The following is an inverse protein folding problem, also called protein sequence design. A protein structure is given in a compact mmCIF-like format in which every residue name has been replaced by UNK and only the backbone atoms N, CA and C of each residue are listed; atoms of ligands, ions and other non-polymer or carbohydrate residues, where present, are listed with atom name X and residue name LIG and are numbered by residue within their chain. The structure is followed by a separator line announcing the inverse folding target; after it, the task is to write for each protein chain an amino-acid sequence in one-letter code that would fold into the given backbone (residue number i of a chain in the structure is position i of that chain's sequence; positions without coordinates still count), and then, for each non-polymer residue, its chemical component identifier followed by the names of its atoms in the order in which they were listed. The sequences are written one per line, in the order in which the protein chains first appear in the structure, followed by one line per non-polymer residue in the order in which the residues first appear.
data_IF_488100148979
#
_entry.id   IF_488100148979
#
_cell.length_a   1.000
_cell.length_b   1.000
_cell.length_c   1.000
_cell.angle_alpha   90.00
_cell.angle_beta   90.00
_cell.angle_gamma   90.00
#
_symmetry.space_group_name_H-M   'P 1'
#
loop_
_entity.id
_entity.type
_entity.pdbx_description
1 polymer ?
#
# COMPACT_ATOMS: atom_id res chain seq x y z
N UNK A 1 8.77 6.10 -0.99
CA UNK A 1 9.95 5.24 0.20
C UNK A 1 9.13 6.62 1.41
N UNK A 2 8.82 7.18 0.81
CA UNK A 2 8.65 8.37 2.35
C UNK A 2 8.07 8.17 3.44
N UNK A 3 6.32 7.41 2.88
CA UNK A 3 5.51 6.82 3.58
C UNK A 3 5.42 5.81 4.33
N UNK A 4 6.32 4.61 4.37
CA UNK A 4 6.70 3.58 5.27
C UNK A 4 7.22 3.94 6.60
N UNK A 5 7.53 5.78 6.80
CA UNK A 5 7.97 5.99 7.84
C UNK A 5 6.95 6.48 8.27
N UNK A 6 5.79 6.79 8.18
CA UNK A 6 4.87 7.52 8.96
C UNK A 6 3.91 8.58 8.83
N UNK A 7 4.87 9.13 7.67
CA UNK A 7 4.86 10.90 7.98
C UNK A 7 3.55 11.35 7.28
N UNK A 8 2.69 11.88 7.32
CA UNK A 8 1.59 12.95 7.16
C UNK A 8 1.53 13.96 6.67
N UNK A 9 0.98 13.85 5.34
CA UNK A 9 0.84 14.65 3.75
C UNK A 9 0.78 16.43 4.46
N UNK A 10 0.16 16.66 5.96
CA UNK A 10 0.52 17.96 6.22
C UNK A 10 2.28 18.50 6.91
N UNK A 11 2.72 17.14 7.35
CA UNK A 11 3.86 17.12 8.02
C UNK A 11 5.23 17.78 6.82
N UNK A 12 4.69 16.65 5.53
CA UNK A 12 5.76 17.19 4.32
C UNK A 12 5.31 18.26 3.88
N UNK A 13 4.06 18.80 3.47
CA UNK A 13 3.72 20.42 3.14
C UNK A 13 4.81 21.22 4.25
N UNK A 14 4.52 21.22 5.56
CA UNK A 14 4.69 22.04 6.49
C UNK A 14 6.33 22.27 6.43
N UNK A 15 7.26 21.09 6.35
CA UNK A 15 8.94 20.89 5.80
C UNK A 15 8.73 21.68 4.97
N UNK A 16 7.81 21.76 3.74
CA UNK A 16 8.37 22.22 2.26
C UNK A 16 7.94 23.78 2.70
N UNK A 17 7.50 24.73 3.53
CA UNK A 17 7.32 25.89 3.50
C UNK A 17 8.15 26.46 4.53
N UNK A 18 8.57 25.50 5.41
CA UNK A 18 9.08 25.92 6.22
C UNK A 18 10.85 26.30 6.33
N UNK A 19 11.45 25.43 5.23
CA UNK A 19 12.43 25.03 4.86
C UNK A 19 13.23 25.32 3.34
N UNK A 20 12.09 25.77 2.44
CA UNK A 20 12.06 26.28 0.91
C UNK A 20 12.61 27.90 1.34
N UNK A 21 14.22 28.03 0.54
CA UNK A 21 14.67 28.97 -0.02
C UNK A 21 13.77 30.31 -0.62
N UNK A 22 12.53 29.74 -1.46
CA UNK A 22 11.73 30.02 -2.11
C UNK A 22 9.82 29.58 -1.97
N UNK A 23 8.94 31.02 -2.25
CA UNK A 23 8.35 30.56 -2.09
C UNK A 23 7.40 29.03 -2.82
N UNK A 24 7.03 28.25 -1.84
CA UNK A 24 6.60 26.70 -2.62
C UNK A 24 5.42 27.05 -3.37
N UNK A 25 5.11 26.83 -4.53
CA UNK A 25 4.22 27.59 -5.36
C UNK A 25 2.99 26.71 -5.12
N UNK A 26 1.60 27.00 -4.67
CA UNK A 26 0.12 26.53 -4.17
C UNK A 26 -0.02 25.15 -4.87
N UNK A 27 -0.01 24.86 -5.99
CA UNK A 27 -0.19 23.35 -7.10
C UNK A 27 0.93 22.56 -6.50
N UNK A 28 2.27 22.55 -6.23
CA UNK A 28 2.98 21.68 -5.90
C UNK A 28 2.36 21.03 -4.53
N UNK A 29 2.01 22.17 -3.65
CA UNK A 29 1.78 21.54 -1.76
C UNK A 29 0.08 20.48 -2.18
N UNK A 30 -0.66 21.55 -3.39
CA UNK A 30 -1.78 20.67 -3.57
C UNK A 30 -1.54 18.87 -4.15
N UNK A 31 -0.99 18.73 -5.11
CA UNK A 31 -0.58 17.62 -5.89
C UNK A 31 0.33 16.58 -4.92
N UNK A 32 0.89 17.43 -3.92
CA UNK A 32 1.54 16.55 -3.03
C UNK A 32 0.35 15.92 -2.37
N UNK A 33 -0.33 16.63 -1.71
CA UNK A 33 -1.86 16.20 -0.82
C UNK A 33 -2.35 14.94 -1.10
N UNK A 34 -2.61 15.70 -2.46
CA UNK A 34 -3.66 14.77 -3.31
C UNK A 34 -2.98 13.31 -3.67
N UNK A 35 -1.31 13.52 -4.03
CA UNK A 35 -0.76 11.66 -4.30
C UNK A 35 -0.36 11.52 -2.72
N UNK A 36 -0.01 11.98 -1.77
CA UNK A 36 -0.17 10.98 -0.66
C UNK A 36 -1.35 10.35 0.11
N UNK A 37 -2.57 11.22 0.02
CA UNK A 37 -3.61 10.90 0.06
C UNK A 37 -3.99 9.68 -0.12
N UNK A 38 -3.28 9.20 -1.22
CA UNK A 38 -4.22 8.24 -2.40
C UNK A 38 -2.90 6.94 -1.49
N UNK A 39 -1.67 6.85 -1.29
CA UNK A 39 -1.15 6.23 -0.51
C UNK A 39 -2.16 5.64 0.78
N UNK A 40 -1.48 4.33 0.95
CA UNK A 40 -2.15 3.67 2.22
C UNK A 40 -3.36 2.95 2.37
N UNK A 41 -3.95 3.67 1.51
CA UNK A 41 -6.02 3.09 1.36
C UNK A 41 -6.06 2.03 0.55
N UNK A 42 -5.23 1.10 0.44
CA UNK A 42 -4.99 -0.20 -0.36
C UNK A 42 -3.69 -1.02 0.07
N UNK A 43 -4.33 -2.39 0.33
CA UNK A 43 -3.10 -3.15 1.17
C UNK A 43 -3.58 -4.47 0.48
N UNK A 44 -2.58 -5.34 0.02
CA UNK A 44 -1.88 -6.23 -0.76
C UNK A 44 -1.35 -7.29 0.79
N UNK A 45 -2.76 -8.22 1.48
CA UNK A 45 -1.91 -9.12 2.34
C UNK A 45 -2.23 -10.69 2.09
N UNK A 46 -1.11 -11.31 2.91
CA UNK A 46 -1.11 -12.31 2.75
C UNK A 46 -2.47 -13.26 4.05
N UNK A 47 -3.58 -13.87 4.11
CA UNK A 47 -4.39 -14.71 4.66
C UNK A 47 -4.02 -16.51 4.74
N UNK A 48 -4.11 -17.00 5.41
CA UNK A 48 -3.76 -18.63 6.03
C UNK A 48 -5.07 -19.14 5.38
N UNK A 49 -5.85 -18.57 5.37
CA UNK A 49 -7.26 -19.02 4.86
C UNK A 49 -7.50 -18.90 3.35
N UNK A 50 -7.35 -17.55 3.06
CA UNK A 50 -8.09 -16.83 1.96
C UNK A 50 -6.97 -16.55 0.73
N UNK A 51 -5.45 -16.76 1.07
CA UNK A 51 -4.51 -16.46 0.11
C UNK A 51 -3.85 -14.84 -0.16
N UNK A 52 -4.27 -14.50 -1.35
CA UNK A 52 -3.87 -12.88 -1.31
C UNK A 52 -4.97 -12.27 -1.13
N UNK A 53 -5.22 -11.04 -0.30
CA UNK A 53 -6.35 -10.47 -0.24
C UNK A 53 -5.83 -8.78 -0.96
N UNK A 54 -7.21 -8.23 -0.92
CA UNK A 54 -6.83 -6.62 -1.23
C UNK A 54 -7.73 -6.29 -0.08
N UNK A 55 -7.05 -5.53 0.78
CA UNK A 55 -8.42 -4.92 1.98
C UNK A 55 -7.83 -3.16 1.77
N UNK A 56 -9.11 -2.62 2.21
CA UNK A 56 -9.11 -1.25 1.80
C UNK A 56 -9.54 -0.05 3.13
N UNK A 57 -8.35 0.75 3.55
CA UNK A 57 -9.06 1.52 4.37
C UNK A 57 -10.10 2.88 4.32
N UNK A 58 -10.49 2.52 3.07
CA UNK A 58 -11.59 3.24 2.53
C UNK A 58 -12.67 2.73 1.36
N UNK A 59 -13.81 2.75 1.98
CA UNK A 59 -14.84 2.02 1.31
C UNK A 59 -14.91 2.45 -0.03
N UNK A 60 -15.17 3.57 -0.60
CA UNK A 60 -15.43 4.34 -1.69
C UNK A 60 -14.32 4.06 -2.66
N UNK A 61 -13.03 3.93 -2.45
CA UNK A 61 -11.47 3.30 -3.47
C UNK A 61 -11.78 1.74 -3.58
N UNK A 62 -12.14 1.09 -2.57
CA UNK A 62 -12.76 -0.05 -2.66
C UNK A 62 -13.52 -0.35 -3.99
N UNK A 63 -14.49 0.17 -3.55
CA UNK A 63 -16.07 0.33 -4.88
C UNK A 63 -15.77 0.43 -6.37
N UNK A 64 -14.61 1.46 -6.30
CA UNK A 64 -14.38 1.88 -7.61
C UNK A 64 -13.16 1.22 -7.84
N UNK A 65 -12.19 0.34 -7.55
CA UNK A 65 -11.30 -0.32 -8.11
C UNK A 65 -12.85 -1.75 -8.19
N UNK A 66 -13.09 -2.00 -7.48
CA UNK A 66 -13.89 -3.08 -7.98
C UNK A 66 -15.14 -2.99 -9.36
N UNK A 67 -15.03 -1.82 -9.23
CA UNK A 67 -15.68 -1.90 -11.12
C UNK A 67 -14.83 -1.55 -12.47
N UNK A 68 -14.06 -1.68 -11.51
CA UNK A 68 -12.49 -1.27 -12.99
C UNK A 68 -12.58 -2.66 -13.24
N UNK A 69 -12.99 -2.68 -14.75
CA UNK A 69 -13.05 -3.86 -16.05
C UNK A 69 -11.51 -4.38 -15.82
N UNK A 70 -10.83 -3.83 -15.99
CA UNK A 70 -9.68 -4.49 -15.81
C UNK A 70 -8.95 -5.28 -14.85
N UNK A 71 -9.34 -4.82 -13.63
CA UNK A 71 -9.21 -4.85 -12.11
C UNK A 71 -9.70 -6.16 -12.07
N UNK A 72 -11.00 -6.05 -11.65
CA UNK A 72 -12.10 -7.01 -11.57
C UNK A 72 -11.76 -8.62 -11.81
N UNK A 73 -11.18 -9.12 -13.06
CA UNK A 73 -10.80 -10.58 -13.50
C UNK A 73 -9.66 -11.08 -12.68
N UNK A 74 -8.89 -10.45 -11.87
CA UNK A 74 -7.74 -10.38 -10.73
C UNK A 74 -8.30 -10.43 -9.61
N UNK A 75 -9.85 -10.47 -9.44
CA UNK A 75 -10.41 -10.48 -8.07
C UNK A 75 -11.06 -11.46 -7.89
N UNK A 76 -11.38 -11.99 -6.88
CA UNK A 76 -12.29 -13.21 -6.08
C UNK A 76 -13.76 -13.19 -5.90
N UNK A 77 -14.07 -13.93 -4.54
CA UNK A 77 -15.24 -13.72 -3.73
C UNK A 77 -14.40 -12.08 -3.13
N UNK A 78 -15.85 -11.44 -2.67
CA UNK A 78 -15.92 -10.29 -1.73
C UNK A 78 -15.76 -11.09 -0.52
N UNK A 79 -15.07 -10.82 0.86
CA UNK A 79 -15.24 -11.18 1.88
C UNK A 79 -16.08 -10.47 3.10
N UNK A 80 -15.87 -9.08 2.93
CA UNK A 80 -16.47 -8.34 3.81
C UNK A 80 -16.37 -6.61 2.92
N UNK A 81 -17.46 -5.93 3.22
CA UNK A 81 -17.39 -4.78 2.82
C UNK A 81 -15.84 -3.75 2.62
N UNK A 82 -14.56 -4.30 3.12
CA UNK A 82 -13.40 -3.66 3.15
C UNK A 82 -12.40 -4.53 2.24
N UNK A 83 -12.79 -5.73 2.35
CA UNK A 83 -12.18 -6.79 1.52
C UNK A 83 -12.02 -7.69 0.68
N UNK A 84 -11.70 -7.95 -0.69
CA UNK A 84 -11.75 -8.89 -1.67
C UNK A 84 -10.49 -9.47 -1.89
N UNK A 85 -10.73 -11.16 -1.99
CA UNK A 85 -10.01 -11.65 -2.35
C UNK A 85 -9.15 -11.63 -3.67
N UNK A 86 -7.55 -11.78 -3.86
CA UNK A 86 -6.97 -11.28 -5.27
C UNK A 86 -6.36 -12.64 -5.68
N UNK A 87 -6.71 -12.90 -7.23
CA UNK A 87 -5.54 -14.26 -7.52
C UNK A 87 -4.30 -14.37 -7.11
N UNK A 88 -3.74 -15.02 -6.32
CA UNK A 88 -2.29 -14.90 -6.36
C UNK A 88 -1.36 -14.94 -7.36
N UNK A 89 -1.59 -15.30 -8.38
CA UNK A 89 -0.93 -15.28 -9.97
C UNK A 89 -0.90 -13.97 -10.30
N UNK A 90 -2.02 -13.20 -10.24
CA UNK A 90 -2.04 -11.70 -10.57
C UNK A 90 -1.68 -10.87 -9.41
N UNK A 91 -1.09 -10.77 -8.25
CA UNK A 91 -0.05 -10.14 -7.51
C UNK A 91 0.30 -8.40 -7.95
N UNK A 92 1.10 -9.40 -9.11
CA UNK A 92 2.02 -8.40 -9.47
C UNK A 92 0.91 -7.23 -10.77
N UNK A 93 0.55 -7.72 -11.50
CA UNK A 93 -0.54 -7.13 -12.28
C UNK A 93 -1.43 -6.43 -11.56
N UNK A 94 -1.87 -6.85 -10.90
CA UNK A 94 -3.43 -6.06 -9.96
C UNK A 94 -2.60 -4.75 -9.20
N UNK A 95 -1.17 -5.13 -8.63
CA UNK A 95 -0.48 -3.72 -8.21
C UNK A 95 -0.03 -2.81 -9.31
N UNK A 96 0.56 -3.46 -10.58
CA UNK A 96 0.62 -2.61 -11.86
C UNK A 96 -0.54 -1.71 -12.01
N UNK A 97 -1.63 -2.45 -12.01
CA UNK A 97 -3.16 -1.91 -12.55
C UNK A 97 -3.63 -0.65 -11.50
N UNK A 98 -3.65 -0.89 -10.41
CA UNK A 98 -3.95 -0.50 -8.89
C UNK A 98 -2.99 1.03 -9.51
N UNK A 99 -1.68 0.92 -9.77
CA UNK A 99 -0.67 2.57 -9.77
C UNK A 99 -1.21 3.43 -10.91
N UNK A 100 -1.92 2.77 -12.13
CA UNK A 100 -2.07 3.46 -13.60
C UNK A 100 -3.64 3.98 -13.06
N UNK A 101 -4.32 3.57 -12.24
CA UNK A 101 -5.71 4.08 -11.91
C UNK A 101 -5.29 5.29 -10.50
N UNK A 102 -4.36 5.80 -10.14
CA UNK A 102 -4.08 6.28 -8.85
C UNK A 102 -4.17 5.97 -7.82
N UNK A 103 -4.24 4.22 -7.73
CA UNK A 103 -4.66 3.96 -6.28
C UNK A 103 -3.66 3.03 -5.96
N UNK A 104 -2.59 3.53 -5.80
CA UNK A 104 -1.11 2.34 -5.72
C UNK A 104 -1.43 1.95 -3.97
N UNK A 105 -1.10 0.44 -4.29
CA UNK A 105 -0.89 -0.70 -2.96
C UNK A 105 -0.10 -0.73 -2.17
N UNK A 106 -0.41 -1.29 -0.99
CA UNK A 106 1.08 -1.55 -0.18
C UNK A 106 1.01 -3.03 -0.02
N UNK A 107 2.16 -3.65 -0.43
CA UNK A 107 2.42 -4.61 -0.87
C UNK A 107 2.91 -5.52 0.78
N UNK A 108 1.84 -5.91 1.74
CA UNK A 108 2.24 -6.84 2.82
C UNK A 108 2.18 -8.27 2.80
N UNK A 109 2.08 -8.72 1.86
CA UNK A 109 1.80 -10.27 1.38
C UNK A 109 3.17 -10.23 1.32
N UNK A 110 4.58 -10.62 1.14
CA UNK A 110 5.93 -10.46 1.50
C UNK A 110 6.36 -10.72 2.62
N UNK A 111 5.76 -9.45 3.98
CA UNK A 111 6.38 -9.53 4.73
C UNK A 111 5.65 -10.80 5.90
N UNK A 112 6.54 -12.07 5.42
CA UNK A 112 6.44 -13.14 6.44
C UNK A 112 6.93 -12.84 7.60
N UNK A 113 6.39 -12.51 8.91
CA UNK A 113 7.22 -12.40 9.79
C UNK A 113 8.32 -13.58 10.18
N UNK A 114 9.36 -13.60 9.61
CA UNK A 114 10.35 -14.39 9.51
C UNK A 114 10.44 -15.66 10.54
N UNK A 115 10.38 -16.87 10.19
CA UNK A 115 10.35 -17.62 11.35
C UNK A 115 11.20 -17.79 12.30
N UNK A 116 11.39 -17.19 13.64
CA UNK A 116 12.60 -16.87 14.46
C UNK A 116 13.37 -18.03 14.35
N UNK A 117 14.45 -18.51 13.55
CA UNK A 117 15.04 -19.70 13.60
C UNK A 117 15.72 -19.13 14.66
N UNK A 118 16.16 -19.56 15.96
CA UNK A 118 17.02 -19.94 16.81
C UNK A 118 18.35 -19.93 16.37
N UNK A 119 19.09 -19.04 15.83
CA UNK A 119 20.61 -19.21 15.85
C UNK A 119 21.37 -18.44 17.24
N UNK A 120 21.26 -19.35 17.75
CA UNK A 120 22.89 -19.55 18.58
C UNK A 120 24.42 -19.71 18.39
N UNK A 121 24.78 -18.72 18.53
CA UNK A 121 26.55 -19.00 18.26
C UNK A 121 27.08 -20.22 19.50
N UNK A 122 27.74 -21.25 18.21
CA UNK A 122 28.32 -21.95 18.88
C UNK A 122 29.52 -21.38 19.50
N UNK A 123 29.73 -20.85 20.72
CA UNK A 123 31.77 -20.37 21.62
C UNK A 123 32.30 -21.91 21.62
N UNK A 124 32.17 -22.92 20.72
CA UNK A 124 33.35 -24.01 21.59
C UNK A 124 34.18 -23.50 20.27
N UNK A 125 35.67 -23.17 20.98
CA UNK A 125 37.15 -22.81 20.45
C UNK A 125 37.29 -21.90 19.96
N UNK A 126 37.80 -20.94 21.22
CA UNK A 126 38.71 -19.76 20.74
C UNK A 126 40.23 -20.02 21.95
#
# INVERSE_FOLDING_TARGET
NARAAGHDAEQVVDALVSFSRYAVPQPLLVDIVDTMGRYGRLQLVKHPAHGLMLVSLDRAVLEEVLRNKKIAPMLGARLDDDTVIVHNSERGRVKQMLLKIGWPAEDLAGYVDGEAHPIELDQDGW
#
